data_IF_079630512432
#
_entry.id   IF_079630512432
#
_cell.length_a   1.000
_cell.length_b   1.000
_cell.length_c   1.000
_cell.angle_alpha   90.00
_cell.angle_beta   90.00
_cell.angle_gamma   90.00
#
_symmetry.space_group_name_H-M   'P 1'
#
loop_
_entity.id
_entity.type
_entity.pdbx_description
1 polymer ?
#
# COMPACT_ATOMS: atom_id res chain seq x y z
N UNK A 1 -27.06 -4.39 5.60
CA UNK A 1 -26.80 -5.44 6.56
C UNK A 1 -25.58 -5.91 5.66
N UNK A 2 -24.11 -6.09 5.98
CA UNK A 2 -23.41 -6.95 5.02
C UNK A 2 -23.55 -8.69 5.95
N UNK A 3 -23.54 -9.27 4.88
CA UNK A 3 -23.76 -10.62 5.69
C UNK A 3 -22.59 -11.66 5.44
N UNK A 4 -21.34 -12.24 5.75
CA UNK A 4 -20.47 -13.07 5.46
C UNK A 4 -20.79 -14.78 5.90
N UNK A 5 -20.80 -15.36 4.95
CA UNK A 5 -20.83 -16.64 5.13
C UNK A 5 -19.53 -17.35 5.80
N UNK A 6 -19.88 -18.51 6.40
CA UNK A 6 -18.82 -19.34 7.11
C UNK A 6 -18.22 -19.63 5.61
N UNK A 7 -16.17 -18.97 5.67
CA UNK A 7 -15.61 -19.42 5.14
C UNK A 7 -15.39 -20.93 4.55
N UNK A 8 -14.87 -21.41 3.42
CA UNK A 8 -14.82 -22.29 2.69
C UNK A 8 -13.68 -22.21 1.94
N UNK A 9 -12.83 -23.93 1.96
CA UNK A 9 -11.44 -24.15 1.36
C UNK A 9 -12.13 -24.49 -0.15
N UNK A 10 -11.43 -24.32 -1.47
CA UNK A 10 -11.59 -24.92 -2.37
C UNK A 10 -10.40 -25.04 -3.00
N UNK A 11 -10.18 -26.53 -3.53
CA UNK A 11 -9.04 -26.79 -4.73
C UNK A 11 -9.40 -26.33 -6.15
N UNK A 12 -8.38 -26.04 -6.98
CA UNK A 12 -8.42 -26.43 -8.18
C UNK A 12 -7.50 -26.53 -8.97
N UNK A 13 -6.75 -27.23 -9.20
CA UNK A 13 -5.69 -27.73 -9.83
C UNK A 13 -4.17 -27.46 -9.22
N UNK A 14 -3.65 -26.46 -9.31
CA UNK A 14 -2.83 -26.20 -8.27
C UNK A 14 -2.72 -24.67 -7.64
N UNK A 15 -4.03 -24.24 -7.72
CA UNK A 15 -4.77 -23.09 -6.79
C UNK A 15 -5.38 -23.67 -5.68
N UNK A 16 -5.28 -22.81 -4.37
CA UNK A 16 -5.95 -23.14 -3.54
C UNK A 16 -6.98 -22.00 -2.90
N UNK A 17 -8.83 -21.79 -2.92
CA UNK A 17 -8.92 -20.40 -2.58
C UNK A 17 -9.64 -20.52 -1.13
N UNK A 18 -9.26 -19.61 -0.45
CA UNK A 18 -10.28 -19.43 0.73
C UNK A 18 -11.38 -18.25 0.17
N UNK A 19 -12.83 -18.82 0.83
CA UNK A 19 -13.92 -18.01 -0.04
C UNK A 19 -14.98 -17.88 1.17
N UNK A 20 -15.47 -16.71 1.30
CA UNK A 20 -16.85 -16.45 1.55
C UNK A 20 -17.95 -16.26 1.27
N UNK A 21 -18.89 -16.51 0.94
CA UNK A 21 -20.26 -15.55 -0.14
C UNK A 21 -20.32 -14.42 1.26
N UNK A 22 -20.53 -13.12 0.61
CA UNK A 22 -20.66 -11.97 0.92
C UNK A 22 -21.99 -11.15 0.18
N UNK A 23 -23.28 -11.04 0.73
CA UNK A 23 -24.35 -9.99 1.06
C UNK A 23 -24.02 -8.94 1.58
N UNK A 24 -23.81 -7.73 0.78
CA UNK A 24 -23.91 -6.28 0.53
C UNK A 24 -25.41 -5.53 -0.07
N UNK A 25 -26.09 -5.34 1.19
CA UNK A 25 -28.03 -5.24 0.77
C UNK A 25 -27.54 -3.56 0.47
N UNK A 26 -26.84 -2.68 0.75
CA UNK A 26 -26.60 -1.28 0.28
C UNK A 26 -25.46 -1.07 -0.80
N UNK A 27 -24.55 -2.05 -1.10
CA UNK A 27 -23.94 -1.93 -2.98
C UNK A 27 -24.35 -2.45 -3.31
N UNK A 28 -25.64 -3.43 -3.76
CA UNK A 28 -25.78 -4.83 -3.93
C UNK A 28 -24.92 -5.19 -4.62
N UNK A 29 -24.24 -5.95 -3.84
CA UNK A 29 -22.99 -6.50 -4.42
C UNK A 29 -22.93 -7.96 -3.74
N UNK A 30 -23.24 -9.16 -4.70
CA UNK A 30 -23.95 -10.76 -3.91
C UNK A 30 -22.88 -11.48 -4.59
N UNK A 31 -21.74 -11.71 -3.52
CA UNK A 31 -20.81 -12.66 -4.29
C UNK A 31 -19.56 -13.20 -3.20
N UNK A 32 -18.43 -14.43 -4.26
CA UNK A 32 -17.76 -14.42 -3.40
C UNK A 32 -16.68 -13.75 -3.20
N UNK A 33 -16.37 -13.13 -1.73
CA UNK A 33 -14.47 -12.77 -1.37
C UNK A 33 -14.07 -13.85 -1.39
N UNK A 34 -12.82 -13.77 -2.21
CA UNK A 34 -12.21 -14.33 -1.97
C UNK A 34 -10.06 -14.34 -2.04
N UNK A 35 -9.54 -15.34 -1.20
CA UNK A 35 -7.97 -15.08 -1.65
C UNK A 35 -7.83 -16.61 -2.17
N UNK A 36 -6.61 -16.31 -2.92
CA UNK A 36 -5.81 -17.46 -3.51
C UNK A 36 -4.47 -17.29 -3.39
N UNK A 37 -3.88 -18.62 -3.17
CA UNK A 37 -2.78 -18.99 -3.23
C UNK A 37 -2.34 -20.27 -4.06
N UNK A 38 -1.21 -20.74 -4.60
CA UNK A 38 -0.89 -22.13 -4.51
C UNK A 38 -0.85 -22.63 -3.61
N UNK A 39 -1.14 -24.14 -4.03
CA UNK A 39 -1.56 -25.76 -3.21
C UNK A 39 -0.36 -25.78 -2.14
N UNK A 40 1.16 -25.56 -2.63
CA UNK A 40 1.75 -25.55 -1.61
C UNK A 40 1.40 -24.43 -0.19
N UNK A 41 0.90 -23.53 -0.55
CA UNK A 41 0.55 -22.48 0.88
C UNK A 41 -0.78 -23.16 1.22
N UNK A 42 -1.95 -23.94 0.53
CA UNK A 42 -3.25 -24.18 0.43
C UNK A 42 -3.60 -24.46 2.17
N UNK A 43 -2.27 -25.18 2.72
CA UNK A 43 -3.14 -25.62 4.15
C UNK A 43 -3.02 -24.54 4.98
N UNK A 44 -2.04 -23.24 4.72
CA UNK A 44 -2.15 -22.21 6.03
C UNK A 44 -3.35 -21.25 5.25
N UNK A 45 -3.96 -21.34 4.62
CA UNK A 45 -5.30 -20.51 4.52
C UNK A 45 -6.19 -21.04 5.62
N UNK A 46 -6.69 -19.90 6.26
CA UNK A 46 -7.68 -20.33 7.63
C UNK A 46 -9.47 -20.06 7.12
N UNK A 47 -9.75 -21.29 7.13
CA UNK A 47 -11.29 -21.07 7.01
C UNK A 47 -11.76 -21.55 8.53
N UNK A 48 -11.40 -21.75 9.71
CA UNK A 48 -11.89 -22.04 10.59
C UNK A 48 -12.69 -20.64 11.29
N UNK A 49 -12.40 -19.77 11.07
CA UNK A 49 -12.42 -18.42 11.75
C UNK A 49 -12.86 -17.03 10.78
N UNK A 50 -13.49 -16.27 10.83
CA UNK A 50 -14.04 -14.82 10.06
C UNK A 50 -13.10 -13.78 9.97
N UNK A 51 -11.88 -13.85 10.39
CA UNK A 51 -11.28 -12.77 10.95
C UNK A 51 -10.81 -11.97 9.88
N UNK A 52 -10.38 -12.71 8.38
CA UNK A 52 -9.97 -11.67 6.81
C UNK A 52 -10.64 -11.52 6.19
N UNK A 53 -12.21 -11.92 6.45
CA UNK A 53 -13.58 -11.84 5.59
C UNK A 53 -13.89 -10.30 6.23
N UNK A 54 -14.03 -10.35 7.71
CA UNK A 54 -14.09 -9.12 8.41
C UNK A 54 -13.45 -7.97 8.52
N UNK A 55 -12.22 -7.84 8.58
CA UNK A 55 -11.31 -6.56 7.75
C UNK A 55 -11.39 -6.60 6.61
N UNK A 56 -11.62 -6.90 5.83
CA UNK A 56 -12.06 -7.08 4.02
C UNK A 56 -13.27 -6.15 4.18
N UNK A 57 -14.51 -6.62 5.05
CA UNK A 57 -15.18 -5.75 4.85
C UNK A 57 -15.94 -4.40 5.98
N UNK A 58 -15.09 -4.88 6.82
CA UNK A 58 -15.55 -3.50 7.78
C UNK A 58 -15.50 -2.17 7.83
N UNK A 59 -14.43 -1.77 6.69
CA UNK A 59 -14.31 -0.27 5.55
C UNK A 59 -15.65 -0.23 4.96
N UNK A 60 -15.31 -0.83 4.50
CA UNK A 60 -17.26 -0.96 3.36
C UNK A 60 -18.72 -0.67 4.28
N UNK A 61 -18.53 -1.35 5.60
CA UNK A 61 -19.46 -1.43 6.23
C UNK A 61 -19.54 0.04 6.88
N UNK A 62 -18.64 0.64 8.09
CA UNK A 62 -18.21 1.50 8.03
C UNK A 62 -19.06 2.92 7.12
N UNK A 63 -18.74 2.90 5.94
CA UNK A 63 -18.58 3.97 4.97
C UNK A 63 -20.32 4.13 4.28
N UNK A 64 -20.85 2.43 4.60
CA UNK A 64 -22.41 2.48 4.17
C UNK A 64 -23.23 2.85 5.50
N UNK A 65 -22.73 2.59 7.00
CA UNK A 65 -23.27 2.71 8.03
C UNK A 65 -24.32 1.25 8.07
N UNK A 66 -23.40 0.19 7.45
CA UNK A 66 -23.96 -1.35 8.08
C UNK A 66 -23.31 -2.23 8.80
N UNK A 67 -23.95 -3.06 9.54
CA UNK A 67 -23.40 -4.11 10.19
C UNK A 67 -23.34 -4.83 9.78
N UNK A 68 -21.93 -5.83 10.55
CA UNK A 68 -21.73 -7.39 9.50
C UNK A 68 -21.72 -7.83 10.48
N UNK A 69 -22.83 -9.00 9.63
CA UNK A 69 -22.76 -10.40 10.67
C UNK A 69 -22.18 -11.72 9.86
N UNK A 70 -21.45 -12.22 10.88
CA UNK A 70 -20.54 -12.99 10.19
C UNK A 70 -20.96 -14.57 10.99
N UNK A 71 -21.25 -15.38 9.81
CA UNK A 71 -21.73 -16.81 10.68
C UNK A 71 -20.44 -17.45 10.81
N UNK A 72 -19.09 -17.43 10.82
CA UNK A 72 -17.74 -17.70 11.68
C UNK A 72 -17.52 -16.88 12.95
N UNK A 73 -16.85 -17.97 13.77
CA UNK A 73 -16.14 -17.44 14.49
C UNK A 73 -15.04 -16.56 14.55
N UNK A 74 -14.77 -15.32 15.17
CA UNK A 74 -14.02 -14.57 14.84
C UNK A 74 -12.80 -14.72 16.39
N UNK A 75 -11.74 -14.26 16.40
CA UNK A 75 -10.51 -13.91 17.11
C UNK A 75 -11.30 -13.30 17.75
N UNK A 76 -10.63 -13.72 19.54
CA UNK A 76 -11.17 -12.59 20.90
C UNK A 76 -10.64 -11.74 20.69
N UNK A 77 -9.47 -11.12 20.67
CA UNK A 77 -8.45 -10.30 20.23
C UNK A 77 -8.86 -9.01 19.05
N UNK A 78 -9.25 -9.54 18.28
CA UNK A 78 -9.76 -8.90 16.86
C UNK A 78 -10.97 -8.54 16.91
N UNK A 79 -11.97 -8.97 17.48
CA UNK A 79 -13.20 -8.52 17.90
C UNK A 79 -13.41 -7.97 18.52
N UNK A 80 -12.76 -7.93 19.88
CA UNK A 80 -12.55 -6.59 21.14
C UNK A 80 -11.88 -5.26 20.50
N UNK A 81 -10.70 -5.26 19.69
CA UNK A 81 -10.16 -3.97 19.37
C UNK A 81 -10.73 -3.66 18.31
N UNK A 82 -12.02 -4.54 17.26
CA UNK A 82 -12.65 -3.70 16.47
C UNK A 82 -13.79 -2.93 17.01
N UNK A 83 -14.71 -3.47 17.59
CA UNK A 83 -15.66 -3.19 18.83
C UNK A 83 -14.95 -1.82 19.52
N UNK A 84 -14.05 -2.00 20.57
CA UNK A 84 -13.41 -0.62 21.28
C UNK A 84 -12.83 0.49 20.49
N UNK A 85 -12.12 0.23 19.03
CA UNK A 85 -11.06 0.95 18.90
C UNK A 85 -11.26 1.36 17.43
N UNK A 86 -11.14 0.28 16.40
CA UNK A 86 -10.85 0.34 15.03
C UNK A 86 -12.18 1.06 14.82
N UNK A 87 -13.15 0.78 15.02
CA UNK A 87 -14.67 1.60 14.66
C UNK A 87 -14.43 2.55 14.95
N UNK A 88 -14.58 3.26 15.78
CA UNK A 88 -14.19 4.33 16.15
C UNK A 88 -13.17 5.26 15.35
N UNK A 89 -11.82 4.72 15.32
CA UNK A 89 -11.05 5.34 14.36
C UNK A 89 -11.69 5.87 12.65
N UNK A 90 -12.14 4.33 12.32
CA UNK A 90 -12.68 4.50 10.82
C UNK A 90 -13.79 5.27 10.73
N UNK A 91 -14.66 5.06 11.53
CA UNK A 91 -15.75 6.00 11.60
C UNK A 91 -15.46 7.73 12.00
N UNK A 92 -14.44 7.91 12.91
CA UNK A 92 -14.27 9.38 12.73
C UNK A 92 -13.35 10.39 11.38
N UNK A 93 -12.60 9.13 10.72
CA UNK A 93 -12.04 8.99 9.71
C UNK A 93 -12.91 9.74 8.37
N UNK A 94 -14.08 8.38 7.86
CA UNK A 94 -14.44 8.40 6.89
C UNK A 94 -15.89 8.63 7.12
N UNK A 95 -16.82 9.10 8.30
CA UNK A 95 -17.87 9.55 8.68
C UNK A 95 -18.11 10.96 8.99
N UNK A 96 -16.98 10.65 10.06
CA UNK A 96 -16.83 12.43 10.06
C UNK A 96 -17.99 12.73 11.69
N UNK A 97 -17.34 13.84 12.18
CA UNK A 97 -18.23 14.55 13.38
C UNK A 97 -19.55 14.57 13.90
N UNK A 98 -20.32 14.89 12.78
CA UNK A 98 -21.80 14.99 12.84
C UNK A 98 -22.49 13.08 13.60
N UNK A 99 -21.63 12.33 13.90
CA UNK A 99 -21.80 11.18 14.80
C UNK A 99 -21.37 11.23 15.86
N UNK A 100 -20.56 12.24 16.71
CA UNK A 100 -19.86 12.15 17.83
C UNK A 100 -21.18 12.74 18.74
N UNK A 101 -21.37 13.78 18.67
CA UNK A 101 -22.65 14.39 18.66
C UNK A 101 -23.81 13.59 19.75
N UNK A 102 -23.81 12.13 19.17
CA UNK A 102 -24.91 11.16 19.62
C UNK A 102 -24.40 9.98 20.25
N UNK A 103 -22.75 10.62 20.47
CA UNK A 103 -21.97 9.44 21.86
C UNK A 103 -22.55 8.14 22.57
N UNK A 104 -24.11 8.83 23.38
CA UNK A 104 -24.77 8.25 23.90
C UNK A 104 -25.32 7.06 22.85
N UNK A 105 -25.50 6.83 21.86
CA UNK A 105 -26.02 5.69 20.90
C UNK A 105 -24.55 4.92 20.52
N UNK A 106 -23.36 5.17 20.37
CA UNK A 106 -22.24 4.48 20.21
C UNK A 106 -22.15 2.92 20.69
N UNK A 107 -23.56 2.67 21.39
CA UNK A 107 -23.49 1.13 22.47
C UNK A 107 -23.77 -0.14 20.52
N UNK A 108 -23.80 0.30 19.68
CA UNK A 108 -24.33 -0.34 18.42
C UNK A 108 -23.00 -0.86 18.17
N UNK A 109 -23.00 -2.51 18.56
CA UNK A 109 -22.07 -3.07 18.24
C UNK A 109 -21.47 -3.14 16.32
N UNK A 110 -20.64 -2.87 15.73
CA UNK A 110 -20.31 -3.23 14.50
C UNK A 110 -20.63 -4.14 14.32
N UNK A 111 -20.10 -5.73 14.77
CA UNK A 111 -20.04 -7.05 14.32
C UNK A 111 -21.23 -7.55 14.99
N UNK A 112 -22.20 -8.19 14.20
CA UNK A 112 -23.13 -9.05 14.35
C UNK A 112 -22.90 -10.69 14.95
N UNK A 113 -22.52 -11.28 15.69
CA UNK A 113 -21.95 -12.84 15.69
C UNK A 113 -22.80 -13.68 15.19
N UNK A 114 -22.94 -14.76 13.95
CA UNK A 114 -24.42 -15.28 14.38
C UNK A 114 -24.75 -16.34 14.46
N UNK A 115 -25.20 -16.35 15.81
CA UNK A 115 -26.08 -16.99 16.82
C UNK A 115 -25.53 -18.45 16.76
N UNK A 116 -24.62 -18.70 17.23
CA UNK A 116 -24.38 -20.05 18.27
C UNK A 116 -23.32 -19.83 19.27
N UNK A 117 -23.29 -20.96 20.07
CA UNK A 117 -22.10 -21.34 21.27
C UNK A 117 -20.68 -20.81 20.57
N UNK A 118 -19.58 -20.42 21.00
CA UNK A 118 -18.38 -20.16 21.11
C UNK A 118 -18.08 -19.44 19.32
N UNK A 119 -18.54 -18.42 19.20
CA UNK A 119 -18.65 -17.41 18.76
C UNK A 119 -17.31 -16.58 18.58
N UNK A 120 -16.81 -16.26 19.94
CA UNK A 120 -15.29 -15.56 19.76
C UNK A 120 -14.12 -17.41 20.20
N UNK A 121 -13.17 -16.98 19.57
CA UNK A 121 -12.21 -18.14 20.02
C UNK A 121 -10.68 -17.47 19.88
N UNK A 122 -10.25 -17.63 21.29
CA UNK A 122 -8.84 -17.62 21.81
C UNK A 122 -8.25 -18.43 20.29
N UNK A 123 -7.68 -18.24 19.24
CA UNK A 123 -6.35 -18.63 18.82
C UNK A 123 -5.11 -19.25 19.14
N UNK A 124 -4.59 -20.55 18.73
CA UNK A 124 -3.74 -20.77 19.41
C UNK A 124 -2.89 -22.26 18.14
N UNK A 125 -2.76 -21.05 16.98
CA UNK A 125 -1.76 -20.82 16.04
C UNK A 125 -0.55 -21.50 16.25
N UNK A 126 0.67 -22.17 15.57
CA UNK A 126 1.77 -22.28 15.98
C UNK A 126 2.64 -22.03 14.72
N UNK A 127 2.09 -21.05 14.05
CA UNK A 127 2.72 -20.51 12.43
C UNK A 127 4.04 -19.70 13.05
N UNK A 128 5.49 -19.89 12.71
CA UNK A 128 6.34 -19.78 12.76
C UNK A 128 6.92 -18.37 11.58
N UNK A 129 6.51 -18.20 10.35
CA UNK A 129 6.14 -17.57 9.39
C UNK A 129 6.22 -16.08 9.83
N UNK A 130 7.44 -15.28 9.77
CA UNK A 130 7.50 -13.98 9.59
C UNK A 130 8.03 -13.71 8.30
N UNK A 131 7.06 -12.38 7.96
CA UNK A 131 6.77 -11.99 6.24
C UNK A 131 6.65 -10.52 6.44
N UNK A 132 7.26 -10.34 5.08
CA UNK A 132 6.93 -8.60 4.54
C UNK A 132 6.26 -8.78 3.13
N UNK A 133 5.93 -7.49 2.93
CA UNK A 133 5.66 -7.08 1.85
C UNK A 133 6.57 -7.00 0.48
N UNK A 134 7.02 -8.01 -0.50
CA UNK A 134 8.18 -7.70 -1.72
C UNK A 134 7.61 -6.70 -2.86
N UNK A 135 6.93 -5.08 -2.59
CA UNK A 135 7.08 -4.66 -3.87
C UNK A 135 8.22 -4.31 -5.03
N UNK A 136 9.56 -4.49 -4.46
CA UNK A 136 10.56 -3.81 -5.19
C UNK A 136 10.64 -2.65 -4.74
N UNK A 137 10.26 -1.71 -3.90
CA UNK A 137 9.80 -0.12 -3.96
C UNK A 137 11.07 0.30 -2.69
N UNK A 138 11.36 1.14 -3.12
CA UNK A 138 12.64 1.62 -1.58
C UNK A 138 11.95 1.35 -0.40
N UNK A 139 10.35 1.48 0.17
CA UNK A 139 9.75 0.99 1.54
C UNK A 139 10.14 -1.03 1.88
N UNK A 140 9.60 -1.49 1.16
CA UNK A 140 9.48 -2.63 0.98
C UNK A 140 10.93 -3.50 0.65
N UNK A 141 12.25 -3.16 0.47
CA UNK A 141 13.69 -2.98 -0.09
C UNK A 141 14.47 -2.56 1.32
N UNK A 142 13.74 -1.75 1.77
CA UNK A 142 14.16 -1.02 3.01
C UNK A 142 13.14 -2.06 4.50
N UNK A 143 12.59 -2.43 4.67
CA UNK A 143 11.61 -3.55 5.19
C UNK A 143 12.69 -4.73 5.33
N UNK A 144 12.85 -5.35 3.83
CA UNK A 144 13.74 -6.70 3.81
C UNK A 144 15.17 -6.46 4.26
N UNK A 145 15.88 -5.38 4.04
CA UNK A 145 16.94 -5.14 5.19
C UNK A 145 17.15 -5.29 6.16
N UNK A 146 16.21 -4.54 6.78
CA UNK A 146 15.99 -4.69 8.10
C UNK A 146 15.89 -5.35 8.68
N UNK A 147 15.52 -6.69 8.24
CA UNK A 147 14.71 -8.26 9.46
C UNK A 147 15.39 -8.92 8.56
N UNK A 148 16.46 -9.28 7.12
CA UNK A 148 16.90 -10.25 6.59
C UNK A 148 18.20 -10.71 7.18
N UNK A 149 18.89 -9.95 8.12
CA UNK A 149 20.10 -9.84 8.02
C UNK A 149 20.35 -10.69 9.37
N UNK A 150 21.97 -10.80 9.90
CA UNK A 150 22.16 -11.38 10.93
C UNK A 150 21.89 -10.76 12.75
N UNK A 151 22.21 -9.13 12.43
CA UNK A 151 21.53 -8.46 12.83
C UNK A 151 20.27 -8.16 13.69
N UNK A 152 19.51 -9.11 12.37
CA UNK A 152 17.72 -8.99 12.96
C UNK A 152 17.68 -10.22 14.42
N UNK A 153 17.19 -10.19 15.50
CA UNK A 153 16.60 -11.65 16.32
C UNK A 153 16.26 -12.38 15.42
N UNK A 154 16.55 -13.41 16.05
CA UNK A 154 16.00 -14.75 15.03
C UNK A 154 14.76 -15.08 14.93
N UNK A 155 14.07 -14.49 16.09
CA UNK A 155 12.61 -14.33 16.29
C UNK A 155 11.88 -13.43 15.48
N UNK A 156 12.52 -12.10 14.63
CA UNK A 156 11.99 -11.10 14.32
C UNK A 156 12.92 -11.19 12.37
N UNK A 157 13.41 -12.00 12.52
CA UNK A 157 13.88 -12.62 11.15
C UNK A 157 13.14 -12.93 9.98
N UNK A 158 13.15 -12.19 9.17
CA UNK A 158 12.12 -12.87 7.66
C UNK A 158 12.71 -14.30 7.72
N UNK A 159 11.15 -15.10 7.51
CA UNK A 159 11.31 -16.61 7.22
C UNK A 159 10.75 -16.76 5.23
N UNK A 160 10.04 -15.66 4.87
CA UNK A 160 9.24 -15.26 4.09
C UNK A 160 9.14 -14.10 3.19
N UNK A 161 8.66 -13.87 1.99
CA UNK A 161 8.41 -12.51 1.24
C UNK A 161 6.78 -12.64 1.22
N UNK A 162 5.87 -11.60 0.38
CA UNK A 162 4.81 -11.90 0.20
C UNK A 162 4.82 -10.81 -0.88
N UNK A 163 4.02 -11.33 -1.83
CA UNK A 163 3.01 -10.27 -3.23
C UNK A 163 2.03 -10.24 -3.41
N UNK A 164 0.80 -9.43 -3.42
CA UNK A 164 -0.31 -9.75 -3.18
C UNK A 164 -0.86 -8.61 -4.40
N UNK A 165 -1.72 -9.39 -4.81
CA UNK A 165 -2.35 -8.73 -6.29
C UNK A 165 -3.77 -8.37 -5.43
N UNK A 166 -3.82 -7.12 -4.54
CA UNK A 166 -5.35 -6.73 -3.94
C UNK A 166 -5.54 -5.28 -4.42
N UNK A 167 -5.69 -5.12 -5.43
CA UNK A 167 -6.18 -3.93 -5.73
C UNK A 167 -4.83 -2.49 -6.25
N UNK A 168 -3.17 -2.92 -5.65
CA UNK A 168 -2.42 -2.10 -6.24
C UNK A 168 -2.01 -1.43 -7.56
N UNK A 169 -2.68 -2.54 -8.37
CA UNK A 169 -1.90 -2.79 -9.79
C UNK A 169 -3.19 -2.09 -10.40
N UNK A 170 -4.58 -1.73 -9.38
CA UNK A 170 -5.57 -1.15 -10.70
C UNK A 170 -7.08 -1.64 -9.76
N UNK A 171 -7.78 -0.60 -9.26
CA UNK A 171 -9.36 -0.56 -8.96
C UNK A 171 -10.37 -1.07 -9.57
N UNK A 172 -10.14 -0.46 -10.92
CA UNK A 172 -11.31 -0.67 -11.58
C UNK A 172 -11.43 -1.95 -13.24
N UNK A 173 -10.35 -2.52 -13.31
CA UNK A 173 -10.07 -3.47 -14.07
C UNK A 173 -9.27 -4.61 -14.01
N UNK A 174 -10.28 -5.87 -13.20
CA UNK A 174 -9.26 -6.53 -12.61
C UNK A 174 -8.29 -7.53 -13.61
N UNK A 175 -8.61 -7.68 -15.36
CA UNK A 175 -7.63 -8.19 -16.15
C UNK A 175 -6.53 -7.39 -16.54
N UNK A 176 -6.58 -6.18 -16.66
CA UNK A 176 -4.92 -5.00 -16.52
C UNK A 176 -4.53 -5.40 -15.20
N UNK A 177 -5.51 -5.04 -14.20
CA UNK A 177 -4.62 -5.60 -13.00
C UNK A 177 -4.02 -6.81 -13.05
N UNK A 178 -4.27 -7.88 -13.33
CA UNK A 178 -3.73 -9.05 -13.39
C UNK A 178 -2.87 -9.50 -14.52
N UNK A 179 -2.69 -8.68 -14.91
CA UNK A 179 -1.51 -8.72 -16.00
C UNK A 179 -0.58 -7.91 -15.65
N UNK A 180 -0.51 -6.80 -14.98
CA UNK A 180 0.56 -5.88 -14.55
C UNK A 180 0.86 -6.83 -12.95
N UNK A 181 0.52 -7.81 -12.46
CA UNK A 181 0.63 -8.00 -11.46
C UNK A 181 1.53 -9.46 -11.14
N UNK A 182 1.39 -9.89 -13.11
CA UNK A 182 2.23 -11.47 -13.40
C UNK A 182 2.94 -10.78 -14.44
N UNK A 183 3.05 -9.44 -14.65
CA UNK A 183 4.65 -9.16 -14.93
C UNK A 183 5.57 -8.52 -14.11
N UNK A 184 5.40 -8.09 -12.82
CA UNK A 184 5.58 -7.87 -11.69
C UNK A 184 6.24 -9.34 -10.63
N UNK A 185 5.45 -10.06 -10.80
CA UNK A 185 5.82 -11.17 -9.86
C UNK A 185 7.08 -11.45 -10.38
N UNK A 186 7.00 -11.70 -12.09
CA UNK A 186 8.53 -12.33 -12.33
C UNK A 186 9.57 -11.68 -11.69
N UNK A 187 9.52 -10.61 -11.53
CA UNK A 187 11.10 -9.97 -11.10
C UNK A 187 11.01 -10.14 -9.62
N UNK A 188 9.61 -10.36 -8.64
CA UNK A 188 9.04 -10.16 -7.17
C UNK A 188 10.11 -11.69 -7.59
N UNK A 189 9.85 -12.95 -8.08
CA UNK A 189 10.40 -14.01 -7.95
C UNK A 189 11.91 -13.99 -8.09
N UNK A 190 12.38 -13.71 -8.82
CA UNK A 190 13.78 -13.57 -9.38
C UNK A 190 14.46 -12.76 -8.15
N UNK A 191 13.61 -12.11 -7.71
CA UNK A 191 14.46 -11.15 -5.94
C UNK A 191 14.63 -12.10 -4.97
N UNK A 192 13.70 -12.80 -4.72
CA UNK A 192 13.06 -14.12 -4.02
C UNK A 192 13.87 -15.28 -3.80
N UNK A 193 14.26 -15.46 -4.66
CA UNK A 193 15.32 -16.80 -5.47
C UNK A 193 16.65 -16.22 -4.84
N UNK A 194 17.41 -15.15 -5.46
CA UNK A 194 18.33 -14.58 -5.26
C UNK A 194 19.02 -14.17 -3.48
N UNK A 195 17.75 -13.88 -2.88
CA UNK A 195 17.95 -13.62 -1.10
C UNK A 195 17.58 -15.06 -0.61
N UNK A 196 17.27 -16.46 -0.96
CA UNK A 196 16.51 -17.42 -0.66
C UNK A 196 15.80 -17.41 0.07
N UNK A 197 14.12 -16.53 -0.13
CA UNK A 197 13.35 -16.37 0.96
C UNK A 197 12.00 -16.97 0.17
N UNK A 198 11.55 -18.08 0.31
CA UNK A 198 10.15 -18.35 -0.27
C UNK A 198 9.35 -17.16 -0.24
N UNK A 199 8.21 -17.11 -1.53
CA UNK A 199 7.82 -16.07 -2.06
C UNK A 199 6.10 -15.98 -2.29
N UNK A 200 5.58 -16.13 -1.40
CA UNK A 200 4.25 -16.09 -0.70
C UNK A 200 3.73 -15.24 -1.97
N UNK A 201 2.55 -15.84 -3.37
CA UNK A 201 1.90 -14.90 -4.06
C UNK A 201 0.71 -15.06 -3.38
N UNK A 202 -0.51 -14.19 -3.04
CA UNK A 202 -1.72 -14.35 -3.18
C UNK A 202 -2.91 -13.24 -3.72
N UNK A 203 -3.55 -13.78 -4.74
CA UNK A 203 -4.59 -12.99 -5.14
C UNK A 203 -6.04 -12.74 -4.47
N UNK A 204 -6.37 -11.33 -4.21
CA UNK A 204 -7.64 -11.10 -3.45
C UNK A 204 -8.56 -10.14 -4.44
N UNK A 205 -9.85 -10.26 -4.67
CA UNK A 205 -10.98 -9.85 -5.25
C UNK A 205 -11.66 -8.85 -4.29
N UNK A 206 -11.46 -8.52 -3.10
CA UNK A 206 -12.01 -7.27 -2.16
C UNK A 206 -12.22 -5.78 -2.82
N UNK A 207 -11.28 -5.82 -3.68
CA UNK A 207 -11.65 -4.28 -5.02
C UNK A 207 -12.73 -4.05 -5.60
N UNK A 208 -13.54 -5.04 -5.33
CA UNK A 208 -14.88 -5.36 -6.00
C UNK A 208 -16.09 -4.47 -5.12
N UNK A 209 -15.75 -4.69 -3.88
CA UNK A 209 -16.66 -3.85 -2.44
C UNK A 209 -15.59 -2.30 -2.34
N UNK A 210 -14.46 -2.06 -2.71
CA UNK A 210 -14.33 -0.85 -2.22
C UNK A 210 -14.05 0.27 -3.68
N UNK A 211 -14.10 -0.40 -4.83
CA UNK A 211 -13.91 0.43 -5.75
C UNK A 211 -14.71 1.74 -6.17
N UNK A 212 -16.14 1.58 -6.03
CA UNK A 212 -17.38 2.33 -5.96
C UNK A 212 -16.62 3.68 -4.85
N UNK A 213 -16.54 3.03 -3.64
CA UNK A 213 -16.73 4.14 -2.50
C UNK A 213 -15.09 4.49 -1.78
N UNK A 214 -13.97 4.31 -2.83
CA UNK A 214 -12.83 4.56 -1.96
C UNK A 214 -11.77 4.52 -3.55
N UNK A 215 -10.84 5.38 -3.17
CA UNK A 215 -9.18 5.47 -3.73
C UNK A 215 -8.62 3.79 -3.48
N UNK A 216 -7.48 3.63 -3.89
CA UNK A 216 -6.30 2.78 -3.31
C UNK A 216 -5.79 2.48 -2.19
N UNK A 217 -5.56 4.54 -1.73
CA UNK A 217 -4.93 4.28 -0.84
C UNK A 217 -5.73 5.30 0.43
N UNK A 218 -7.45 4.92 0.42
CA UNK A 218 -7.96 4.97 1.27
C UNK A 218 -8.40 4.07 2.26
N UNK A 219 -7.96 2.50 1.38
CA UNK A 219 -8.19 1.43 1.76
C UNK A 219 -7.33 0.21 2.05
N UNK A 220 -5.85 0.70 1.54
CA UNK A 220 -4.83 -0.15 1.24
C UNK A 220 -4.25 -1.14 2.38
N UNK A 221 -4.04 -0.27 3.58
CA UNK A 221 -4.34 -1.02 5.26
C UNK A 221 -4.95 -2.15 5.09
N UNK A 222 -6.37 -1.97 5.20
CA UNK A 222 -7.23 -2.96 5.31
C UNK A 222 -7.23 -4.43 4.89
N UNK A 223 -7.00 -4.00 2.79
CA UNK A 223 -7.16 -4.93 2.32
C UNK A 223 -6.24 -6.03 2.60
N UNK A 224 -4.85 -5.05 1.97
CA UNK A 224 -3.77 -5.89 2.67
C UNK A 224 -3.69 -6.82 4.03
N UNK A 225 -3.72 -6.47 5.25
CA UNK A 225 -4.18 -6.75 6.03
C UNK A 225 -4.97 -7.88 6.19
N UNK A 226 -6.61 -7.87 5.55
CA UNK A 226 -7.16 -9.47 5.41
C UNK A 226 -6.39 -9.84 4.56
N UNK A 227 -5.72 -10.18 3.77
CA UNK A 227 -4.58 -11.06 3.17
C UNK A 227 -3.80 -11.60 4.16
N UNK A 228 -3.33 -11.18 4.68
CA UNK A 228 -2.50 -11.13 5.80
C UNK A 228 -2.85 -12.33 6.95
N UNK A 229 -4.09 -11.97 7.17
CA UNK A 229 -4.99 -12.70 8.43
C UNK A 229 -5.79 -14.02 7.44
N UNK A 230 -5.49 -14.15 6.13
CA UNK A 230 -6.23 -15.44 5.62
C UNK A 230 -5.28 -16.75 5.47
N UNK A 231 -3.88 -15.81 6.00
CA UNK A 231 -2.77 -17.21 6.20
C UNK A 231 -2.55 -17.20 7.50
N UNK A 232 -3.17 -16.50 8.59
CA UNK A 232 -2.67 -16.60 10.18
C UNK A 232 -2.07 -18.08 11.07
N UNK A 233 -2.65 -18.81 9.81
CA UNK A 233 -2.31 -20.51 10.54
C UNK A 233 -0.32 -20.23 10.63
N UNK A 234 0.45 -19.41 9.21
CA UNK A 234 1.60 -19.57 8.52
C UNK A 234 2.59 -18.54 9.70
N UNK A 235 1.77 -17.27 9.62
CA UNK A 235 2.16 -15.99 9.91
C UNK A 235 2.34 -15.62 11.31
N UNK A 236 3.48 -15.72 12.17
CA UNK A 236 3.37 -15.53 13.67
C UNK A 236 3.21 -13.98 13.61
N UNK A 237 4.28 -13.35 12.90
CA UNK A 237 4.50 -11.94 12.20
C UNK A 237 4.39 -11.02 11.03
N UNK A 238 3.81 -10.56 10.84
CA UNK A 238 3.96 -9.86 9.38
C UNK A 238 4.43 -8.34 9.31
N UNK A 239 5.16 -7.92 8.76
CA UNK A 239 5.99 -6.42 8.81
C UNK A 239 5.52 -5.56 7.37
N UNK A 240 4.89 -5.15 7.71
CA UNK A 240 4.21 -3.94 6.36
C UNK A 240 4.92 -2.74 6.22
N UNK A 241 5.80 -2.68 5.32
CA UNK A 241 6.53 -1.33 5.23
C UNK A 241 5.83 -0.19 5.08
N UNK A 242 6.01 0.62 6.14
CA UNK A 242 5.89 2.04 6.63
C UNK A 242 5.68 2.73 5.38
N UNK A 243 4.68 3.68 4.83
CA UNK A 243 5.05 4.83 4.11
C UNK A 243 5.40 6.38 4.28
N UNK A 244 4.89 6.61 5.78
CA UNK A 244 5.10 7.89 6.35
C UNK A 244 6.21 7.35 7.65
N UNK A 245 6.89 8.30 7.89
CA UNK A 245 7.29 8.22 9.37
C UNK A 245 6.65 8.64 10.66
N UNK A 246 6.25 8.48 11.71
CA UNK A 246 5.47 7.83 12.75
C UNK A 246 5.17 9.12 13.35
N UNK A 247 5.94 9.93 13.53
CA UNK A 247 5.85 11.87 13.60
C UNK A 247 4.93 12.73 12.82
N UNK A 248 4.56 12.09 11.49
CA UNK A 248 4.07 12.47 10.06
C UNK A 248 2.09 11.94 10.48
N UNK A 249 2.21 10.81 11.84
CA UNK A 249 0.97 10.65 12.06
C UNK A 249 -0.59 12.06 12.00
N UNK A 250 -1.17 11.40 11.61
CA UNK A 250 -2.51 12.33 11.17
C UNK A 250 -3.84 11.34 10.78
N UNK A 251 -4.97 11.61 11.27
CA UNK A 251 -6.07 11.38 10.36
C UNK A 251 -6.56 11.78 8.96
N UNK A 252 -5.63 11.16 8.08
CA UNK A 252 -6.51 11.58 6.44
C UNK A 252 -7.17 10.66 6.11
N UNK A 253 -8.33 11.41 5.25
CA UNK A 253 -9.55 10.79 4.65
C UNK A 253 -8.63 10.02 3.31
N UNK A 254 -7.47 10.82 2.66
CA UNK A 254 -7.06 10.17 1.32
C UNK A 254 -6.09 8.89 1.42
N UNK A 255 -5.38 9.15 2.50
CA UNK A 255 -4.24 8.48 2.82
C UNK A 255 -4.23 7.25 4.19
N UNK A 256 -4.84 6.00 4.34
CA UNK A 256 -4.53 5.81 5.61
C UNK A 256 -3.23 5.27 6.11
N UNK A 257 -1.90 4.90 5.19
CA UNK A 257 -1.01 4.75 5.22
C UNK A 257 -0.43 6.37 6.94
N UNK A 258 -0.74 7.23 6.77
CA UNK A 258 -0.57 8.49 7.70
C UNK A 258 -0.84 7.86 9.37
N UNK A 259 -1.77 6.65 9.55
CA UNK A 259 -2.47 6.25 10.51
C UNK A 259 -2.22 4.74 11.11
N UNK A 260 -1.32 4.47 10.18
CA UNK A 260 -0.81 2.36 9.97
C UNK A 260 -0.79 2.26 11.09
N UNK A 261 0.34 3.18 12.07
CA UNK A 261 0.95 2.75 13.06
C UNK A 261 0.20 2.53 14.46
N UNK A 262 -0.99 3.16 14.10
CA UNK A 262 -2.43 2.67 15.31
C UNK A 262 -2.95 1.55 15.02
N UNK A 263 -3.52 1.47 13.52
CA UNK A 263 -4.17 0.49 13.16
C UNK A 263 -3.28 -0.60 13.43
N UNK A 264 -2.42 -1.01 12.71
CA UNK A 264 -1.56 -2.37 12.65
C UNK A 264 -2.15 -3.29 13.94
N UNK A 265 -1.22 -2.72 14.63
CA UNK A 265 -1.63 -3.54 16.20
C UNK A 265 -3.29 -3.90 16.87
N UNK A 266 -3.81 -2.83 16.35
CA UNK A 266 -5.26 -3.27 16.39
C UNK A 266 -6.22 -4.64 15.91
N UNK A 267 -5.69 -4.88 14.39
CA UNK A 267 -6.44 -5.45 13.93
C UNK A 267 -4.86 -7.00 14.02
N UNK A 268 -4.22 -7.37 14.95
CA UNK A 268 -3.67 -8.16 15.20
C UNK A 268 -4.19 -8.90 15.78
N UNK A 269 -4.37 -10.28 15.47
CA UNK A 269 -4.95 -11.79 15.96
C UNK A 269 -3.93 -12.25 17.63
N UNK A 270 -5.07 -13.44 18.03
CA UNK A 270 -4.02 -13.97 19.10
C UNK A 270 -2.36 -14.86 18.40
N UNK A 271 -3.21 -15.00 17.20
CA UNK A 271 -2.03 -15.97 16.66
C UNK A 271 -1.03 -14.93 15.51
N UNK A 272 -0.90 -13.81 14.87
CA UNK A 272 -0.21 -12.71 14.14
C UNK A 272 -0.17 -11.25 14.06
N UNK A 273 0.71 -10.72 14.61
CA UNK A 273 1.17 -9.50 14.98
C UNK A 273 1.14 -9.10 13.81
N UNK A 274 0.85 -7.80 13.64
CA UNK A 274 1.14 -7.20 12.62
C UNK A 274 1.45 -5.58 13.16
N UNK A 275 2.53 -5.49 12.48
CA UNK A 275 3.99 -4.79 12.58
C UNK A 275 4.28 -3.72 11.88
N UNK A 276 4.20 -2.71 11.89
CA UNK A 276 4.91 -1.13 11.14
C UNK A 276 5.97 -1.67 11.05
N UNK A 277 6.60 -1.56 10.13
CA UNK A 277 8.00 -1.82 9.74
C UNK A 277 8.54 -0.19 9.19
N UNK A 278 10.14 0.02 9.84
CA UNK A 278 10.79 0.98 9.92
C UNK A 278 9.97 2.79 10.19
N UNK A 279 9.37 2.35 11.11
CA UNK A 279 8.17 3.83 11.09
C UNK A 279 8.92 4.98 11.57
N UNK A 280 10.28 4.52 11.68
CA UNK A 280 11.43 6.06 12.31
C UNK A 280 12.00 6.71 11.17
N UNK A 281 11.67 5.80 9.84
CA UNK A 281 12.59 6.49 8.76
C UNK A 281 11.58 7.09 8.03
N UNK A 282 12.39 8.78 7.31
CA UNK A 282 11.61 9.50 6.34
C UNK A 282 11.89 8.51 5.12
N UNK A 283 10.94 8.88 3.96
CA UNK A 283 11.78 8.80 2.91
C UNK A 283 13.21 8.41 2.11
N UNK A 284 13.50 9.94 2.31
CA UNK A 284 15.33 10.48 1.81
C UNK A 284 15.96 8.94 2.98
N UNK A 285 15.52 9.30 3.95
CA UNK A 285 16.39 8.18 5.33
C UNK A 285 16.63 6.57 4.91
N UNK A 286 15.39 5.79 4.41
CA UNK A 286 15.29 4.94 3.83
C UNK A 286 16.56 4.63 2.45
N UNK A 287 15.92 6.12 1.78
CA UNK A 287 17.04 5.94 0.53
C UNK A 287 18.00 5.57 0.37
N UNK A 288 19.01 6.94 1.73
CA UNK A 288 20.40 6.13 1.97
C UNK A 288 20.47 5.25 2.48
N UNK A 289 19.35 4.04 3.35
CA UNK A 289 19.89 2.95 3.56
C UNK A 289 20.15 1.66 2.74
N UNK A 290 19.13 2.23 1.71
CA UNK A 290 19.56 0.97 0.69
C UNK A 290 20.13 1.67 -0.92
N UNK A 291 20.09 2.68 -1.26
CA UNK A 291 20.57 2.77 -2.47
C UNK A 291 22.63 2.66 -2.71
N UNK A 292 23.04 2.10 -1.66
CA UNK A 292 24.66 1.94 -1.67
C UNK A 292 24.19 -0.23 -1.31
N UNK A 293 23.44 -0.86 -1.56
CA UNK A 293 23.06 -2.09 -1.48
C UNK A 293 22.67 -2.59 -2.82
N UNK A 294 23.84 -3.83 -3.19
CA UNK A 294 23.54 -4.51 -4.63
C UNK A 294 22.00 -5.01 -5.02
N UNK A 295 21.72 -5.30 -4.32
CA UNK A 295 20.20 -5.86 -4.19
C UNK A 295 18.97 -4.31 -4.56
N UNK A 296 19.66 -3.00 -4.14
CA UNK A 296 18.73 -2.17 -4.38
C UNK A 296 18.65 -1.33 -6.23
N UNK A 297 20.36 -1.59 -5.99
CA UNK A 297 20.80 -1.18 -7.53
C UNK A 297 19.90 -2.01 -8.83
N UNK A 298 19.95 -3.56 -8.33
CA UNK A 298 19.81 -4.36 -9.61
C UNK A 298 17.85 -4.30 -9.49
N UNK A 299 17.05 -4.50 -8.47
CA UNK A 299 15.74 -4.50 -8.15
C UNK A 299 15.35 -3.36 -8.13
N UNK A 300 15.53 -2.19 -7.45
CA UNK A 300 14.63 -1.08 -7.30
C UNK A 300 13.88 -0.74 -8.13
N UNK A 301 12.44 -0.87 -7.99
CA UNK A 301 11.12 -0.74 -8.81
C UNK A 301 10.26 0.16 -8.09
N UNK A 302 10.31 1.37 -8.62
CA UNK A 302 8.95 2.64 -7.87
C UNK A 302 7.90 2.86 -9.13
N UNK A 303 7.98 2.56 -10.06
CA UNK A 303 7.26 3.03 -11.14
C UNK A 303 5.87 3.44 -11.15
N UNK A 304 4.75 3.67 -11.78
CA UNK A 304 3.71 3.81 -11.27
C UNK A 304 3.41 3.91 -13.33
N UNK A 305 3.82 3.53 -13.91
CA UNK A 305 3.59 3.15 -15.85
C UNK A 305 2.53 2.46 -15.74
N UNK A 306 2.55 1.25 -14.74
CA UNK A 306 1.34 0.55 -15.72
C UNK A 306 0.13 0.18 -14.77
N UNK A 307 0.56 1.09 -13.69
CA UNK A 307 -1.05 1.39 -13.15
C UNK A 307 -1.89 3.16 -13.71
N UNK A 308 -0.89 3.91 -14.20
CA UNK A 308 -1.12 4.93 -14.87
C UNK A 308 -1.94 4.58 -16.07
N UNK A 309 -1.48 4.01 -17.05
CA UNK A 309 -1.86 3.09 -18.14
C UNK A 309 -2.67 2.52 -18.40
N UNK A 310 -3.14 1.31 -17.04
CA UNK A 310 -4.33 0.99 -16.39
C UNK A 310 -5.07 2.10 -16.65
N UNK A 311 -5.22 3.25 -15.99
CA UNK A 311 -6.21 3.85 -15.61
C UNK A 311 -6.55 4.86 -16.65
N UNK A 312 -5.36 4.74 -17.64
CA UNK A 312 -6.04 6.04 -19.17
C UNK A 312 -5.11 5.50 -19.99
N UNK A 313 -5.40 4.46 -20.78
CA UNK A 313 -4.99 3.67 -21.75
C UNK A 313 -3.81 4.85 -22.91
N UNK A 314 -5.03 5.77 -23.15
CA UNK A 314 -4.57 6.91 -24.27
C UNK A 314 -3.09 7.98 -22.78
N UNK A 315 -2.78 7.62 -22.16
CA UNK A 315 -1.72 8.49 -21.25
C UNK A 315 -0.64 8.46 -21.76
N UNK A 316 0.66 9.50 -21.66
CA UNK A 316 2.06 9.29 -22.05
C UNK A 316 2.85 8.13 -21.71
N UNK A 317 2.16 7.58 -20.65
CA UNK A 317 2.93 6.20 -20.01
C UNK A 317 2.49 5.37 -21.34
N UNK A 318 1.38 4.94 -21.81
CA UNK A 318 1.20 3.76 -22.37
C UNK A 318 2.55 4.12 -23.64
N UNK A 319 2.63 5.11 -23.91
CA UNK A 319 4.08 5.41 -25.58
C UNK A 319 5.31 5.05 -24.87
N UNK A 320 5.48 5.07 -23.54
CA UNK A 320 6.73 5.19 -23.26
C UNK A 320 7.33 3.07 -23.08
N UNK A 321 8.34 3.09 -24.39
CA UNK A 321 8.84 2.11 -24.31
C UNK A 321 9.83 1.51 -22.72
N UNK A 322 9.59 -0.09 -22.72
CA UNK A 322 10.44 -0.82 -21.97
C UNK A 322 11.25 -1.46 -21.86
N UNK A 323 12.45 -0.04 -21.69
CA UNK A 323 14.11 -0.25 -21.83
C UNK A 323 14.60 -0.60 -20.34
N UNK A 324 13.85 0.06 -19.45
CA UNK A 324 14.44 0.22 -18.16
C UNK A 324 13.37 -0.19 -17.56
N UNK A 325 13.93 -0.80 -15.80
CA UNK A 325 12.63 -1.41 -15.17
C UNK A 325 11.55 0.08 -14.90
N UNK A 326 12.20 1.32 -14.35
CA UNK A 326 11.51 2.44 -14.16
C UNK A 326 11.01 3.15 -15.44
N UNK A 327 9.94 4.02 -15.70
CA UNK A 327 9.69 4.79 -16.46
C UNK A 327 10.28 6.22 -16.69
N UNK A 328 10.75 6.63 -15.96
CA UNK A 328 11.80 7.41 -15.35
C UNK A 328 10.72 8.82 -15.52
N UNK A 329 9.63 8.55 -15.89
CA UNK A 329 8.43 9.83 -16.21
C UNK A 329 7.64 10.42 -15.55
N UNK A 330 7.72 9.60 -14.61
CA UNK A 330 6.07 9.97 -13.50
C UNK A 330 6.87 10.28 -12.05
N UNK A 331 6.28 10.97 -11.67
CA UNK A 331 6.91 11.51 -10.28
C UNK A 331 7.50 10.63 -9.11
N UNK A 332 7.19 9.42 -9.16
CA UNK A 332 7.92 8.45 -8.01
C UNK A 332 9.30 8.34 -8.99
N UNK A 333 9.38 7.42 -9.84
CA UNK A 333 10.29 7.93 -10.93
C UNK A 333 11.61 8.92 -10.57
N UNK A 334 11.59 10.32 -11.03
CA UNK A 334 11.66 11.33 -10.85
C UNK A 334 12.31 11.61 -9.29
N UNK A 335 11.28 11.81 -8.20
CA UNK A 335 11.61 11.93 -7.27
C UNK A 335 12.93 11.09 -6.64
N UNK A 336 12.41 9.56 -6.89
CA UNK A 336 14.08 8.64 -6.27
C UNK A 336 15.18 8.74 -7.07
N UNK A 337 14.87 9.21 -8.64
CA UNK A 337 16.02 9.52 -9.08
C UNK A 337 16.78 10.59 -8.54
N UNK A 338 15.79 11.60 -8.44
CA UNK A 338 17.10 13.01 -7.70
C UNK A 338 17.81 12.96 -6.03
N UNK A 339 17.05 11.79 -5.77
CA UNK A 339 17.82 11.23 -4.60
C UNK A 339 19.26 9.93 -4.30
N UNK A 340 18.69 9.27 -5.45
CA UNK A 340 19.55 8.63 -6.10
C UNK A 340 20.84 9.45 -6.41
N UNK A 341 21.08 10.51 -7.14
CA UNK A 341 21.83 11.38 -7.96
C UNK A 341 22.07 12.62 -6.54
N UNK A 342 21.20 12.74 -6.02
CA UNK A 342 22.15 13.70 -4.92
C UNK A 342 22.60 13.04 -3.73
N UNK A 343 22.75 11.66 -3.55
CA UNK A 343 23.13 10.25 -2.44
C UNK A 343 24.81 10.02 -3.40
N UNK A 344 25.08 10.24 -4.66
CA UNK A 344 26.09 9.89 -5.51
C UNK A 344 26.20 8.47 -6.12
N UNK A 345 25.02 8.38 -6.29
CA UNK A 345 24.66 6.61 -6.31
C UNK A 345 24.44 6.66 -8.16
N UNK A 346 23.98 7.89 -9.23
CA UNK A 346 22.86 7.21 -10.55
C UNK A 346 23.76 6.78 -11.15
N UNK A 347 25.43 6.47 -11.43
CA UNK A 347 26.05 5.68 -12.33
C UNK A 347 25.41 4.28 -11.61
N UNK A 348 24.99 3.65 -10.47
CA UNK A 348 24.82 2.38 -10.26
C UNK A 348 23.55 1.94 -10.49
N UNK A 349 22.49 3.53 -10.78
CA UNK A 349 21.38 2.26 -11.35
C UNK A 349 21.21 2.72 -13.33
N UNK A 350 22.08 3.19 -13.70
CA UNK A 350 21.56 3.14 -15.74
C UNK A 350 21.09 2.45 -16.14
N UNK A 351 21.05 0.84 -15.19
CA UNK A 351 19.98 0.05 -15.77
C UNK A 351 18.36 -0.36 -15.41
N UNK A 352 18.36 0.30 -14.30
CA UNK A 352 17.32 0.47 -13.61
C UNK A 352 15.86 1.81 -14.22
N UNK A 353 16.99 2.91 -14.29
CA UNK A 353 16.22 3.91 -14.90
C UNK A 353 16.68 5.04 -16.43
N UNK A 354 16.26 5.33 -17.25
CA UNK A 354 16.95 6.04 -18.63
C UNK A 354 17.62 7.86 -17.70
N UNK A 355 18.63 7.56 -17.58
CA UNK A 355 18.95 8.61 -16.55
C UNK A 355 19.63 10.03 -17.78
N UNK A 356 19.65 9.26 -19.08
CA UNK A 356 19.84 10.77 -20.04
C UNK A 356 18.68 11.40 -19.76
N UNK A 357 17.77 11.18 -19.79
CA UNK A 357 16.41 11.74 -19.94
C UNK A 357 16.11 12.41 -18.52
N UNK A 358 16.32 12.09 -17.68
CA UNK A 358 16.72 12.49 -16.02
C UNK A 358 17.56 13.67 -16.02
N UNK A 359 18.41 13.82 -16.64
CA UNK A 359 19.17 14.96 -16.57
C UNK A 359 18.80 16.03 -17.82
N UNK A 360 17.68 15.52 -18.81
CA UNK A 360 16.89 16.75 -19.02
C UNK A 360 15.91 17.14 -18.84
N UNK A 361 15.42 17.03 -17.61
CA UNK A 361 14.15 17.30 -16.93
C UNK A 361 14.69 17.55 -15.47
N UNK A 362 15.83 16.92 -14.90
CA UNK A 362 16.53 17.47 -13.58
C UNK A 362 16.23 18.88 -13.17
N UNK A 363 16.26 20.05 -13.82
CA UNK A 363 15.98 20.90 -13.33
C UNK A 363 14.55 21.68 -12.89
N UNK A 364 14.12 21.04 -14.21
CA UNK A 364 12.27 21.47 -13.96
C UNK A 364 11.81 20.83 -13.28
N UNK A 365 12.45 19.30 -12.69
CA UNK A 365 11.98 18.50 -11.21
C UNK A 365 12.01 19.19 -10.21
N UNK A 366 13.91 19.36 -10.05
CA UNK A 366 13.92 20.21 -8.68
C UNK A 366 13.17 21.79 -8.19
N UNK A 367 12.78 22.60 -9.88
CA UNK A 367 11.48 23.52 -9.22
C UNK A 367 10.20 23.06 -9.14
N UNK A 368 9.78 22.06 -9.40
CA UNK A 368 8.55 21.65 -9.09
C UNK A 368 9.00 21.02 -7.28
N UNK A 369 9.84 20.00 -7.01
CA UNK A 369 10.16 19.82 -5.93
C UNK A 369 10.01 21.68 -4.58
N UNK A 370 10.99 22.09 -4.89
CA UNK A 370 11.38 23.55 -4.05
C UNK A 370 9.64 24.05 -4.08
N UNK A 371 9.06 24.08 -5.29
CA UNK A 371 7.92 24.92 -5.08
C UNK A 371 6.74 24.29 -4.30
N UNK A 372 6.53 22.87 -4.69
CA UNK A 372 5.79 22.33 -3.87
C UNK A 372 5.77 21.63 -2.10
N UNK A 373 6.75 21.90 -1.78
CA UNK A 373 7.80 21.67 -0.45
C UNK A 373 6.97 21.86 0.78
N UNK A 374 6.49 22.63 1.10
CA UNK A 374 5.29 22.87 1.84
C UNK A 374 3.67 22.27 2.01
N UNK A 375 3.30 21.59 1.05
CA UNK A 375 2.37 20.68 0.71
C UNK A 375 2.89 19.01 0.97
N UNK A 376 3.98 19.03 0.16
CA UNK A 376 3.87 17.51 -0.07
C UNK A 376 5.35 16.95 0.87
N UNK A 377 5.41 16.33 2.01
CA UNK A 377 6.84 16.22 2.95
C UNK A 377 7.43 14.90 1.73
N UNK A 378 7.32 14.68 0.74
CA UNK A 378 8.49 13.41 0.18
C UNK A 378 9.29 15.01 -0.83
N UNK A 379 8.50 15.60 -1.04
CA UNK A 379 9.49 17.24 -1.36
C UNK A 379 10.12 17.83 -0.52
N UNK A 380 9.34 17.94 0.48
CA UNK A 380 10.16 18.50 1.68
C UNK A 380 12.13 17.73 2.02
N UNK A 381 11.06 16.80 2.06
CA UNK A 381 12.89 15.54 2.49
C UNK A 381 13.43 16.04 1.09
N UNK A 382 13.15 15.69 0.22
CA UNK A 382 14.44 16.22 -1.32
C UNK A 382 14.42 17.33 -0.99
N UNK A 383 13.82 18.65 -0.61
CA UNK A 383 14.41 19.67 -0.30
C UNK A 383 15.61 19.85 0.84
N UNK A 384 15.03 19.54 1.55
CA UNK A 384 16.43 19.50 2.58
C UNK A 384 17.05 18.44 2.65
N UNK A 385 17.07 17.33 1.45
CA UNK A 385 18.59 16.84 0.81
C UNK A 385 19.51 17.57 -0.10
N UNK A 386 18.72 18.48 -0.58
CA UNK A 386 19.11 19.23 -2.47
C UNK A 386 20.21 20.21 -0.80
N UNK A 387 19.64 21.04 0.09
CA UNK A 387 20.47 21.85 1.01
C UNK A 387 21.34 21.41 1.93
N UNK A 388 21.65 19.59 2.35
CA UNK A 388 22.38 19.25 2.57
C UNK A 388 23.68 18.90 1.82
N UNK A 389 23.55 18.65 0.70
CA UNK A 389 24.09 18.58 -0.41
C UNK A 389 24.74 20.17 -1.06
N UNK A 390 24.69 21.57 -0.55
CA UNK A 390 24.80 22.01 -0.88
C UNK A 390 24.45 22.77 -2.18
N UNK A 391 23.73 22.02 -2.47
CA UNK A 391 23.01 21.77 -4.01
C UNK A 391 22.56 23.37 -4.76
N UNK A 392 23.56 23.67 -5.95
CA UNK A 392 23.37 25.23 -6.17
C UNK A 392 22.48 25.37 -7.30
N UNK A 393 21.53 26.11 -6.69
CA UNK A 393 20.26 26.53 -7.92
C UNK A 393 20.53 27.41 -8.80
N UNK A 394 20.92 27.11 -9.94
CA UNK A 394 20.85 28.09 -11.17
C UNK A 394 19.96 28.98 -11.40
N UNK A 395 20.04 30.33 -12.06
CA UNK A 395 18.99 31.31 -12.35
C UNK A 395 17.74 30.69 -12.92
N UNK A 396 18.26 29.99 -13.73
CA UNK A 396 16.65 29.11 -14.87
C UNK A 396 16.14 28.38 -13.94
N UNK A 397 16.72 27.82 -13.06
CA UNK A 397 15.95 26.78 -11.55
C UNK A 397 15.11 27.27 -11.01
N UNK A 398 15.31 28.98 -10.73
CA UNK A 398 14.95 29.82 -9.70
C UNK A 398 13.66 30.52 -10.34
N UNK A 399 14.04 30.97 -11.64
CA UNK A 399 12.53 31.18 -12.66
C UNK A 399 11.75 30.22 -12.98
N UNK A 400 11.85 28.99 -13.16
CA UNK A 400 11.00 27.96 -12.84
C UNK A 400 10.35 27.44 -11.60
N UNK A 401 10.88 27.79 -10.09
CA UNK A 401 10.42 27.71 -9.18
C UNK A 401 8.88 28.89 -8.85
N UNK A 402 9.32 30.27 -9.38
CA UNK A 402 8.78 31.16 -9.28
C UNK A 402 7.32 31.01 -10.53
N UNK A 403 7.49 30.48 -11.12
CA UNK A 403 6.30 30.02 -12.65
C UNK A 403 5.34 28.82 -11.57
N UNK A 404 5.95 27.65 -11.08
CA UNK A 404 5.70 26.66 -10.57
C UNK A 404 4.92 27.08 -9.44
N UNK A 405 5.10 28.29 -8.90
CA UNK A 405 4.70 28.68 -7.52
C UNK A 405 3.23 29.94 -7.62
N UNK A 406 3.16 30.47 -8.62
CA UNK A 406 2.46 31.65 -9.52
C UNK A 406 0.98 30.08 -9.90
N UNK A 407 1.56 29.18 -10.87
CA UNK A 407 0.68 28.18 -11.14
C UNK A 407 0.04 27.26 -10.00
N UNK A 408 0.90 26.68 -8.43
CA UNK A 408 -0.27 26.32 -7.54
C UNK A 408 -0.95 27.18 -7.18
N UNK A 409 -0.79 28.66 -6.82
CA UNK A 409 -1.50 29.93 -6.50
C UNK A 409 -2.79 30.02 -7.25
N UNK A 410 -2.84 30.25 -8.50
CA UNK A 410 -3.68 30.10 -8.91
C UNK A 410 -4.64 28.37 -9.50
N UNK A 411 -4.53 27.70 -9.20
CA UNK A 411 -5.04 26.54 -9.39
C UNK A 411 -5.75 26.90 -7.78
N UNK A 412 -5.38 27.31 -6.84
CA UNK A 412 -6.17 27.74 -5.40
C UNK A 412 -7.36 28.53 -5.78
N UNK A 413 -7.54 29.32 -6.65
CA UNK A 413 -8.59 30.67 -6.56
C UNK A 413 -9.41 29.91 -8.28
N UNK A 414 -9.30 28.64 -8.46
CA UNK A 414 -10.51 27.53 -9.18
C UNK A 414 -10.16 28.60 -10.93
N UNK A 415 -9.03 29.19 -10.81
CA UNK A 415 -9.81 29.66 -12.60
C UNK A 415 -8.03 28.70 -13.52
N UNK A 416 -8.34 27.32 -13.61
CA UNK A 416 -7.17 26.65 -14.46
C UNK A 416 -7.54 25.76 -15.80
N UNK A 417 -8.46 26.29 -16.15
CA UNK A 417 -8.11 25.07 -17.47
C UNK A 417 -7.82 25.95 -18.20
N UNK A 418 -7.29 27.02 -18.74
CA UNK A 418 -7.08 27.92 -20.14
C UNK A 418 -5.21 27.86 -19.35
N UNK A 419 -5.16 27.93 -18.03
CA UNK A 419 -3.79 28.32 -17.60
C UNK A 419 -2.49 26.76 -17.70
N UNK A 420 -3.33 25.68 -17.48
CA UNK A 420 -3.05 24.20 -17.70
C UNK A 420 -2.64 24.32 -18.54
N UNK A 421 -3.68 24.57 -20.36
CA UNK A 421 -2.84 24.23 -21.19
C UNK A 421 -1.96 25.07 -21.80
N UNK A 422 -1.60 25.97 -21.14
CA UNK A 422 -0.91 27.11 -21.59
C UNK A 422 0.49 26.83 -20.77
N UNK A 423 0.65 26.54 -19.73
CA UNK A 423 1.74 25.49 -19.05
C UNK A 423 2.62 24.37 -19.12
N UNK A 424 1.08 23.26 -19.48
CA UNK A 424 1.82 22.30 -19.92
C UNK A 424 2.59 22.11 -21.80
N UNK A 425 1.91 23.51 -22.43
CA UNK A 425 2.56 23.78 -23.97
C UNK A 425 3.63 24.38 -23.98
N UNK A 426 4.51 25.58 -22.72
CA UNK A 426 5.41 25.82 -22.89
C UNK A 426 6.72 25.03 -21.77
N UNK A 427 5.71 24.41 -20.78
CA UNK A 427 6.78 23.57 -19.94
C UNK A 427 6.75 21.72 -19.86
N UNK A 428 6.13 21.57 -20.79
CA UNK A 428 5.97 20.16 -20.54
C UNK A 428 5.88 19.67 -22.16
N UNK A 429 6.48 19.96 -22.57
CA UNK A 429 6.77 19.83 -24.54
C UNK A 429 7.27 18.40 -24.31
N UNK A 430 7.97 17.67 -23.41
CA UNK A 430 8.32 16.51 -23.43
C UNK A 430 7.82 15.83 -22.51
#
# INVERSE_FOLDING_TARGET
MITIDAPIKETDGKIVRLKAFVHDDVQNVNDWLMYSTSQEYGDYLCDEVGDAFVVAMLLPAIKTSQKIRVAAPLSERLYHNIEHSVSTILQHVYVGDKRMDKVTELKDTVIELGGGENQLVTLNYKGEGVATGCSLGVDSISSYLTYSGAHCPPQHRLTHLTYFNAGAMGFHDEGKAKKAYDKDLKMVRSFSNEVGLPLISIECNAAKWYNKLFSFGQCAVMINMSVVLSMQKLFNKYYFASSFPIWEFRYDKSIMEYYESLLLPLLSTESTELIVSNPEMTRVAKEKFIFGHPLSQKYLYVCWKEIRTNENPDSIYAQIKDEHLNCTRCDKCLRTLLAVDLLGYIDKYRNSFDVSYYYKVKNQYIAKVIAGRNTNSFYNELYALLKENDYRIGFRTRMLVAVNRMANSLKRLGNIKLLHKLYTKLFWKY
#
